data_IF_328961852596
#
_entry.id   IF_328961852596
#
_cell.length_a   1.000
_cell.length_b   1.000
_cell.length_c   1.000
_cell.angle_alpha   90.00
_cell.angle_beta   90.00
_cell.angle_gamma   90.00
#
_symmetry.space_group_name_H-M   'P 1'
#
loop_
_entity.id
_entity.type
_entity.pdbx_description
1 polymer ?
#
# COMPACT_ATOMS: atom_id res chain seq x y z
N UNK A 1 -18.25 2.35 33.28
CA UNK A 1 -17.04 2.35 32.81
C UNK A 1 -17.10 0.65 32.60
N UNK A 2 -16.66 0.27 31.86
CA UNK A 2 -16.73 -1.32 31.63
C UNK A 2 -15.22 -1.31 30.96
N UNK A 3 -13.95 -1.48 32.38
CA UNK A 3 -12.74 -1.56 32.05
C UNK A 3 -12.70 -3.28 32.36
N UNK A 4 -12.97 -3.73 31.03
CA UNK A 4 -12.04 -5.65 31.03
C UNK A 4 -10.90 -5.15 29.99
N UNK A 5 -9.86 -5.67 31.01
CA UNK A 5 -8.37 -5.33 30.22
C UNK A 5 -8.24 -6.19 29.00
N UNK A 6 -8.22 -5.90 28.03
CA UNK A 6 -7.82 -6.93 26.47
C UNK A 6 -7.05 -7.11 26.80
N UNK A 7 -7.05 -8.46 26.51
CA UNK A 7 -6.15 -9.89 27.10
C UNK A 7 -4.82 -9.69 26.00
N UNK A 8 -3.64 -10.14 26.18
CA UNK A 8 -2.43 -9.90 25.42
C UNK A 8 -2.34 -10.69 23.65
N UNK A 9 -3.68 -11.23 23.79
CA UNK A 9 -4.07 -12.34 23.04
C UNK A 9 -5.25 -11.62 21.70
N UNK A 10 -6.01 -10.27 22.24
CA UNK A 10 -6.63 -9.54 21.44
C UNK A 10 -5.57 -8.26 20.61
N UNK A 11 -4.93 -7.97 21.63
CA UNK A 11 -3.73 -7.12 20.95
C UNK A 11 -3.24 -7.63 19.95
N UNK A 12 -2.63 -8.60 19.98
CA UNK A 12 -1.67 -9.44 18.78
C UNK A 12 -2.89 -9.76 17.58
N UNK A 13 -4.11 -10.15 18.01
CA UNK A 13 -4.95 -10.02 16.94
C UNK A 13 -5.32 -8.82 16.19
N UNK A 14 -5.46 -8.08 16.68
CA UNK A 14 -5.50 -6.55 16.77
C UNK A 14 -4.59 -6.28 15.54
N UNK A 15 -3.26 -5.93 15.91
CA UNK A 15 -2.47 -5.27 15.45
C UNK A 15 -2.00 -6.54 13.82
N UNK A 16 -2.49 -7.49 13.60
CA UNK A 16 -2.44 -8.95 12.90
C UNK A 16 -3.24 -8.21 11.66
N UNK A 17 -4.48 -7.56 12.46
CA UNK A 17 -5.75 -7.55 11.29
C UNK A 17 -5.34 -6.08 10.78
N UNK A 18 -4.87 -5.37 11.59
CA UNK A 18 -4.55 -3.69 10.99
C UNK A 18 -3.27 -3.80 9.69
N UNK A 19 -2.31 -4.72 10.11
CA UNK A 19 -1.22 -4.93 9.34
C UNK A 19 -1.90 -5.56 7.76
N UNK A 20 -2.45 -6.47 7.98
CA UNK A 20 -3.28 -7.03 6.90
C UNK A 20 -4.13 -5.82 5.90
N UNK A 21 -4.86 -5.13 6.97
CA UNK A 21 -5.31 -3.92 5.95
C UNK A 21 -4.50 -3.28 5.42
N UNK A 22 -3.20 -2.80 6.17
CA UNK A 22 -2.45 -1.92 5.44
C UNK A 22 -1.67 -2.74 4.25
N UNK A 23 -1.09 -4.25 4.47
CA UNK A 23 -1.12 -4.56 3.11
C UNK A 23 -1.63 -5.32 1.84
N UNK A 24 -3.47 -5.31 2.23
CA UNK A 24 -4.30 -4.91 1.56
C UNK A 24 -4.56 -3.60 0.40
N UNK A 25 -4.61 -2.76 1.53
CA UNK A 25 -4.66 -1.12 1.03
C UNK A 25 -3.32 -0.86 -0.35
N UNK A 26 -2.25 -1.92 -0.20
CA UNK A 26 -1.04 -1.66 -0.55
C UNK A 26 -1.36 -2.52 -1.87
N UNK A 27 -1.55 -3.53 -1.67
CA UNK A 27 -2.13 -5.07 -3.31
C UNK A 27 -3.17 -4.00 -3.83
N UNK A 28 -4.33 -3.33 -3.36
CA UNK A 28 -5.35 -2.49 -4.39
C UNK A 28 -4.21 -1.69 -5.08
N UNK A 29 -3.48 -0.51 -4.63
CA UNK A 29 -2.44 0.20 -5.34
C UNK A 29 -1.81 -0.22 -6.38
N UNK A 30 -1.90 -1.03 -6.12
CA UNK A 30 -0.46 -1.99 -7.27
C UNK A 30 -0.99 -2.85 -8.10
N UNK A 31 -2.12 -3.25 -7.92
CA UNK A 31 -3.67 -4.11 -8.63
C UNK A 31 -3.84 -2.65 -10.07
N UNK A 32 -4.07 -1.59 -9.73
CA UNK A 32 -4.92 -0.26 -10.34
C UNK A 32 -3.52 0.11 -10.90
N UNK A 33 -2.69 0.24 -10.26
CA UNK A 33 -1.47 0.61 -10.87
C UNK A 33 -0.86 -0.37 -12.48
N UNK A 34 -0.97 -1.38 -11.95
CA UNK A 34 -0.44 -2.52 -13.28
C UNK A 34 -1.67 -2.29 -13.78
N UNK A 35 -3.10 -2.27 -13.98
CA UNK A 35 -4.17 -2.33 -14.75
C UNK A 35 -4.21 -1.27 -15.38
N UNK A 36 -4.12 -0.13 -14.85
CA UNK A 36 -4.09 1.30 -15.44
C UNK A 36 -3.31 1.16 -16.58
N UNK A 37 -1.70 0.54 -16.13
CA UNK A 37 -0.31 0.89 -17.22
C UNK A 37 -0.77 0.06 -18.43
N UNK A 38 -1.39 -1.31 -18.06
CA UNK A 38 -2.00 -2.58 -19.23
C UNK A 38 -2.51 -1.76 -20.38
N UNK A 39 -3.72 -1.28 -20.03
CA UNK A 39 -5.24 -0.11 -20.52
C UNK A 39 -3.95 0.75 -21.45
N UNK A 40 -3.19 1.33 -20.78
CA UNK A 40 -2.74 2.93 -21.29
C UNK A 40 -1.87 2.24 -22.71
N UNK A 41 -1.16 1.21 -22.41
CA UNK A 41 0.32 0.44 -22.84
C UNK A 41 -0.35 -0.06 -24.44
N UNK A 42 -1.60 -0.90 -23.95
CA UNK A 42 -2.30 -1.08 -24.92
C UNK A 42 -2.35 -0.78 -26.06
N UNK A 43 -3.35 0.42 -25.47
CA UNK A 43 -4.24 1.90 -26.52
C UNK A 43 -3.08 2.54 -26.82
N UNK A 44 -1.98 2.82 -26.79
CA UNK A 44 -0.67 3.73 -27.14
C UNK A 44 -0.24 2.80 -28.08
N UNK A 45 0.20 1.29 -28.03
CA UNK A 45 0.92 0.69 -28.54
C UNK A 45 2.25 0.40 -28.07
N UNK A 46 2.48 0.93 -26.86
CA UNK A 46 3.97 0.94 -27.08
C UNK A 46 4.07 -0.10 -25.88
N UNK A 47 6.10 -0.60 -26.17
CA UNK A 47 6.60 -1.64 -25.22
C UNK A 47 5.75 -1.49 -24.16
N UNK A 48 5.23 -2.06 -22.82
CA UNK A 48 4.38 -2.51 -21.62
C UNK A 48 5.31 -1.80 -20.47
N UNK A 49 5.91 -0.61 -21.00
CA UNK A 49 6.83 0.79 -20.13
C UNK A 49 5.53 0.95 -18.96
N UNK A 50 4.41 1.28 -19.00
CA UNK A 50 3.99 1.95 -18.17
C UNK A 50 3.32 0.93 -16.93
N UNK A 51 3.24 -0.15 -17.59
CA UNK A 51 2.95 -1.63 -16.77
C UNK A 51 3.69 -1.22 -15.73
N UNK A 52 4.73 -1.54 -16.16
CA UNK A 52 6.12 -1.57 -15.47
C UNK A 52 6.87 0.10 -14.59
N UNK A 53 6.42 1.24 -14.92
CA UNK A 53 6.86 2.29 -14.47
C UNK A 53 5.82 2.84 -13.03
N UNK A 54 4.76 2.33 -13.32
CA UNK A 54 2.97 2.72 -12.56
C UNK A 54 3.99 2.12 -11.11
N UNK A 55 3.78 0.54 -11.03
CA UNK A 55 3.94 0.58 -9.64
C UNK A 55 5.13 0.35 -9.27
N UNK A 56 6.00 0.83 -10.15
CA UNK A 56 6.97 1.70 -9.44
C UNK A 56 7.17 2.96 -8.58
N UNK A 57 6.44 3.75 -9.63
CA UNK A 57 6.39 4.71 -9.02
C UNK A 57 5.11 5.08 -7.59
N UNK A 58 4.35 3.82 -7.55
CA UNK A 58 3.67 3.66 -6.60
C UNK A 58 4.08 3.16 -5.48
N UNK A 59 5.33 2.27 -5.49
CA UNK A 59 6.44 2.15 -4.52
C UNK A 59 6.74 3.26 -4.06
N UNK A 60 7.43 4.04 -5.17
CA UNK A 60 8.40 5.20 -4.86
C UNK A 60 8.04 6.13 -3.84
N UNK A 61 6.48 6.44 -4.36
CA UNK A 61 5.82 7.49 -3.52
C UNK A 61 5.22 6.99 -2.18
N UNK A 62 4.82 5.59 -1.95
CA UNK A 62 4.47 5.14 -0.86
C UNK A 62 5.68 5.22 -0.13
N UNK A 63 7.10 4.77 -0.58
CA UNK A 63 8.03 5.29 0.68
C UNK A 63 9.05 6.82 0.69
N UNK A 64 8.68 7.22 0.17
CA UNK A 64 8.81 8.88 0.09
C UNK A 64 7.52 9.36 1.18
N UNK A 65 6.63 9.00 0.83
CA UNK A 65 5.18 9.16 2.01
C UNK A 65 5.74 8.51 3.49
N UNK A 66 6.19 7.82 3.61
CA UNK A 66 6.84 7.03 4.77
C UNK A 66 8.08 7.67 5.43
N UNK A 67 9.18 7.85 4.72
CA UNK A 67 9.92 8.92 4.88
C UNK A 67 9.98 10.24 5.34
N UNK A 68 9.30 10.58 4.76
CA UNK A 68 8.54 12.01 5.06
C UNK A 68 8.03 12.03 6.54
N UNK A 69 6.58 11.11 6.46
CA UNK A 69 6.06 10.57 8.02
C UNK A 69 6.78 10.75 9.07
N UNK A 70 8.15 9.72 8.63
CA UNK A 70 8.87 9.17 9.72
C UNK A 70 10.04 9.53 10.40
N UNK A 71 10.44 10.82 8.78
CA UNK A 71 11.53 11.94 9.35
C UNK A 71 11.20 13.35 9.74
N UNK A 72 9.49 13.33 9.52
CA UNK A 72 9.32 14.87 9.61
C UNK A 72 8.96 15.03 11.67
N UNK A 73 8.84 13.99 12.58
CA UNK A 73 8.82 14.28 14.18
C UNK A 73 9.77 14.95 14.30
N UNK A 74 9.90 15.94 13.81
CA UNK A 74 10.64 17.51 15.14
C UNK A 74 9.63 18.26 15.74
#
# INVERSE_FOLDING_TARGET
>A
MNNSPRSLHDKAKSDLLRYAGLASQLLVYLAIAVAAGMKIDRWAGIFPLLTILFPLLTLAALFYKLFKETGGSK
#
